data_IF_907669916415
#
_entry.id   IF_907669916415
#
_cell.length_a   1.000
_cell.length_b   1.000
_cell.length_c   1.000
_cell.angle_alpha   90.00
_cell.angle_beta   90.00
_cell.angle_gamma   90.00
#
_symmetry.space_group_name_H-M   'P 1'
#
loop_
_entity.id
_entity.type
_entity.pdbx_description
1 polymer ?
#
# COMPACT_ATOMS: atom_id res chain seq x y z
N UNK A 1 52.83 0.03 -0.97
CA UNK A 1 52.12 0.93 -0.78
C UNK A 1 51.06 0.89 -0.81
N UNK A 2 50.03 0.99 0.53
CA UNK A 2 48.67 0.95 0.44
C UNK A 2 48.27 2.10 -1.14
N UNK A 3 47.69 1.69 -2.04
CA UNK A 3 47.16 1.87 -3.40
C UNK A 3 45.63 2.36 -2.89
N UNK A 4 45.85 3.88 -3.12
CA UNK A 4 43.90 4.50 -2.80
C UNK A 4 43.25 4.08 -4.12
N UNK A 5 42.10 4.24 -4.23
CA UNK A 5 41.05 3.75 -5.27
C UNK A 5 40.37 5.76 -5.14
N UNK A 6 40.18 5.98 -6.31
CA UNK A 6 39.70 7.18 -6.53
C UNK A 6 38.44 6.90 -7.37
N UNK A 7 37.65 7.74 -6.57
CA UNK A 7 36.40 8.08 -7.51
C UNK A 7 35.66 8.96 -7.72
N UNK A 8 34.79 9.07 -8.66
CA UNK A 8 34.42 10.38 -8.97
C UNK A 8 32.41 10.27 -8.83
N UNK A 9 31.53 10.96 -9.08
CA UNK A 9 30.00 11.06 -9.49
C UNK A 9 30.09 11.39 -10.85
N UNK A 10 29.31 10.80 -12.54
CA UNK A 10 28.81 11.69 -13.43
C UNK A 10 28.49 13.32 -13.11
N UNK A 11 28.10 13.19 -12.21
CA UNK A 11 26.93 14.42 -11.64
C UNK A 11 25.87 14.50 -12.45
N UNK A 12 24.90 15.22 -12.09
CA UNK A 12 23.69 15.57 -13.20
C UNK A 12 24.27 16.16 -14.27
N UNK A 13 23.72 15.57 -15.48
CA UNK A 13 24.10 16.23 -16.76
C UNK A 13 23.31 17.29 -17.35
N UNK A 14 21.96 16.84 -16.78
CA UNK A 14 20.37 17.98 -16.60
C UNK A 14 20.84 19.15 -16.43
N UNK A 15 21.69 19.21 -15.30
CA UNK A 15 22.19 20.61 -14.66
C UNK A 15 23.08 21.62 -16.14
N UNK A 16 23.56 21.07 -17.04
CA UNK A 16 24.39 21.50 -17.75
C UNK A 16 23.84 21.80 -19.47
N UNK A 17 23.54 20.37 -19.49
CA UNK A 17 23.13 19.94 -21.14
C UNK A 17 21.89 19.04 -20.78
N UNK A 18 21.45 18.56 -22.13
CA UNK A 18 20.30 17.93 -22.50
C UNK A 18 21.04 16.13 -22.08
N UNK A 19 19.93 15.51 -21.19
CA UNK A 19 19.93 14.33 -20.39
C UNK A 19 20.46 13.21 -21.59
N UNK A 20 19.43 13.48 -22.74
CA UNK A 20 19.66 11.93 -24.03
C UNK A 20 21.20 12.16 -24.57
N UNK A 21 21.95 13.25 -24.51
CA UNK A 21 22.92 13.29 -25.61
C UNK A 21 23.69 11.87 -24.65
N UNK A 22 23.72 11.52 -23.02
CA UNK A 22 24.40 10.92 -22.95
C UNK A 22 24.13 9.60 -22.17
N UNK A 23 24.07 8.25 -22.70
CA UNK A 23 23.64 6.97 -21.97
C UNK A 23 24.62 6.59 -20.94
N UNK A 24 23.87 5.67 -20.58
CA UNK A 24 24.44 4.78 -19.07
C UNK A 24 26.27 4.33 -19.41
N UNK A 25 26.11 4.11 -20.21
CA UNK A 25 27.68 3.47 -20.58
C UNK A 25 28.23 4.39 -20.45
N UNK A 26 28.33 5.57 -21.37
CA UNK A 26 29.22 6.79 -21.52
C UNK A 26 29.26 7.66 -20.50
N UNK A 27 28.10 7.47 -19.61
CA UNK A 27 28.55 8.34 -18.25
C UNK A 27 29.68 7.08 -17.34
N UNK A 28 29.18 5.84 -17.90
CA UNK A 28 30.26 5.32 -16.50
C UNK A 28 31.72 4.94 -17.10
N UNK A 29 31.90 5.03 -18.48
CA UNK A 29 33.14 4.87 -18.84
C UNK A 29 33.79 6.10 -19.31
N UNK A 30 33.35 7.31 -19.69
CA UNK A 30 33.63 8.56 -20.55
C UNK A 30 34.46 9.28 -19.62
N UNK A 31 34.17 9.48 -18.18
CA UNK A 31 35.16 9.94 -17.23
C UNK A 31 36.10 9.02 -16.08
N UNK A 32 35.78 7.74 -16.46
CA UNK A 32 36.30 6.52 -15.45
C UNK A 32 37.72 6.60 -16.45
N UNK A 33 37.88 6.06 -18.14
CA UNK A 33 38.38 5.71 -18.82
C UNK A 33 39.77 6.87 -19.22
N UNK A 34 39.52 8.13 -19.41
CA UNK A 34 40.16 9.09 -19.47
C UNK A 34 41.13 9.57 -18.45
N UNK A 35 40.40 9.94 -17.30
CA UNK A 35 41.14 10.09 -15.80
C UNK A 35 41.86 9.17 -14.64
N UNK A 36 42.29 8.06 -15.23
CA UNK A 36 42.80 7.03 -14.92
C UNK A 36 41.44 6.71 -13.14
N UNK A 37 40.57 6.74 -13.26
CA UNK A 37 39.46 6.46 -12.47
C UNK A 37 38.93 5.49 -12.36
N UNK A 38 38.59 4.75 -10.75
CA UNK A 38 38.54 3.21 -10.74
C UNK A 38 37.53 3.08 -10.13
N UNK A 39 36.64 4.03 -9.80
CA UNK A 39 35.45 4.15 -9.60
C UNK A 39 34.72 5.35 -9.97
N UNK A 40 33.35 5.30 -10.30
CA UNK A 40 32.53 6.40 -11.14
C UNK A 40 30.83 5.58 -10.32
N UNK A 41 30.29 6.84 -10.05
CA UNK A 41 29.22 6.54 -9.61
C UNK A 41 28.16 7.45 -10.65
N UNK A 42 27.00 6.66 -11.55
CA UNK A 42 26.77 6.97 -12.37
C UNK A 42 25.44 7.35 -12.05
N UNK A 43 24.80 9.11 -12.19
CA UNK A 43 23.83 9.18 -11.73
C UNK A 43 22.72 9.05 -12.85
N UNK A 44 21.57 8.19 -12.87
CA UNK A 44 20.59 7.66 -13.70
C UNK A 44 19.33 9.23 -13.24
N UNK A 45 19.20 9.46 -14.65
CA UNK A 45 17.69 10.48 -14.75
C UNK A 45 16.33 9.74 -14.92
N UNK A 46 16.40 8.68 -15.72
CA UNK A 46 15.16 7.63 -15.89
C UNK A 46 15.71 6.38 -16.39
N UNK A 47 14.72 5.56 -16.04
CA UNK A 47 14.67 3.95 -16.13
C UNK A 47 14.81 3.79 -17.87
N UNK A 48 14.44 4.37 -18.51
CA UNK A 48 14.56 4.36 -20.00
C UNK A 48 16.08 4.28 -20.54
N UNK A 49 16.98 5.18 -19.71
CA UNK A 49 18.09 4.41 -20.16
C UNK A 49 18.94 3.25 -19.83
N UNK A 50 18.07 2.58 -19.37
CA UNK A 50 18.13 0.78 -19.48
C UNK A 50 17.89 0.12 -20.68
N UNK A 51 17.28 0.83 -21.48
CA UNK A 51 17.00 0.89 -22.87
C UNK A 51 17.74 1.25 -24.12
N UNK A 52 18.87 1.58 -23.55
CA UNK A 52 20.06 2.04 -24.15
C UNK A 52 20.38 1.18 -25.62
N UNK A 53 20.74 1.26 -27.05
CA UNK A 53 21.08 0.28 -28.33
C UNK A 53 22.38 -0.50 -27.49
N UNK A 54 22.64 -1.40 -27.44
CA UNK A 54 23.93 -2.21 -26.70
C UNK A 54 24.59 -1.80 -25.46
N UNK A 55 23.80 -1.47 -24.58
CA UNK A 55 24.08 -1.04 -23.16
C UNK A 55 24.81 -2.37 -22.61
N UNK A 56 24.01 -3.54 -22.84
CA UNK A 56 24.91 -4.45 -22.23
C UNK A 56 26.56 -4.91 -22.60
N UNK A 57 26.87 -4.54 -24.07
CA UNK A 57 28.12 -4.45 -24.46
C UNK A 57 29.13 -3.27 -23.94
N UNK A 58 28.70 -2.24 -23.77
CA UNK A 58 29.10 -1.26 -23.81
C UNK A 58 29.61 -1.15 -21.93
N UNK A 59 28.95 -1.54 -21.23
CA UNK A 59 29.05 -1.82 -19.66
C UNK A 59 29.69 -2.68 -19.55
N UNK A 60 29.55 -4.15 -20.54
CA UNK A 60 30.99 -4.91 -20.09
C UNK A 60 31.95 -4.61 -20.60
N UNK A 61 32.65 -3.90 -21.76
CA UNK A 61 33.40 -3.12 -21.94
C UNK A 61 34.11 -1.90 -20.56
N UNK A 62 33.10 -1.71 -20.15
CA UNK A 62 33.39 -0.21 -19.02
C UNK A 62 33.94 -1.21 -17.42
N UNK A 63 33.29 -2.21 -17.38
CA UNK A 63 33.55 -3.18 -16.02
C UNK A 63 34.45 -4.28 -15.73
N UNK A 64 34.31 -4.98 -17.30
CA UNK A 64 35.40 -6.28 -17.41
C UNK A 64 36.21 -5.87 -18.22
N UNK A 65 36.70 -4.69 -19.24
CA UNK A 65 37.93 -4.64 -19.94
C UNK A 65 38.47 -3.34 -19.50
N UNK A 66 38.28 -2.26 -19.52
CA UNK A 66 38.72 -1.71 -18.44
C UNK A 66 38.59 -1.42 -16.83
N UNK A 67 38.14 -2.15 -16.19
CA UNK A 67 38.28 -2.84 -15.04
C UNK A 67 37.58 -1.46 -13.56
N UNK A 68 36.78 -0.92 -14.33
CA UNK A 68 36.05 0.02 -13.88
C UNK A 68 34.89 0.00 -12.42
N UNK A 69 35.01 0.36 -11.54
CA UNK A 69 33.98 0.20 -11.03
C UNK A 69 32.91 0.69 -10.75
N UNK A 70 31.26 0.28 -11.35
CA UNK A 70 30.53 1.58 -11.21
C UNK A 70 29.26 1.23 -9.92
N UNK A 71 29.04 2.40 -9.95
CA UNK A 71 28.37 2.35 -8.90
C UNK A 71 26.83 2.85 -9.27
N UNK A 72 25.25 2.90 -8.92
CA UNK A 72 24.79 3.95 -9.37
C UNK A 72 24.06 4.30 -8.86
N UNK A 73 23.33 6.00 -8.90
CA UNK A 73 22.78 6.57 -8.26
C UNK A 73 21.53 6.87 -9.35
N UNK A 74 20.13 5.87 -8.26
CA UNK A 74 18.79 6.00 -8.81
C UNK A 74 18.28 7.24 -8.85
N UNK A 75 17.00 7.32 -9.95
CA UNK A 75 16.36 8.44 -9.83
C UNK A 75 15.46 9.09 -8.65
N UNK A 76 16.06 10.30 -8.79
CA UNK A 76 15.77 11.74 -8.20
C UNK A 76 14.43 12.33 -8.72
N UNK A 77 13.41 13.01 -7.62
CA UNK A 77 12.63 14.01 -7.61
C UNK A 77 10.90 13.09 -7.26
N UNK A 78 10.14 13.53 -7.85
CA UNK A 78 8.86 13.12 -8.09
C UNK A 78 8.35 11.71 -8.29
N UNK A 79 9.59 10.89 -9.16
CA UNK A 79 9.39 9.79 -9.34
C UNK A 79 9.87 8.86 -8.20
N UNK A 80 10.39 9.56 -7.19
CA UNK A 80 11.18 8.39 -5.83
C UNK A 80 10.57 9.08 -4.52
N UNK A 81 8.79 8.63 -4.82
CA UNK A 81 8.15 8.70 -3.18
C UNK A 81 7.72 7.10 -2.76
N UNK A 82 8.88 6.85 -2.02
CA UNK A 82 8.75 5.41 -1.93
C UNK A 82 8.25 5.41 -0.75
N UNK A 83 7.71 6.45 0.47
CA UNK A 83 6.61 7.34 1.28
C UNK A 83 5.39 7.02 1.07
N UNK A 84 4.84 7.18 0.14
CA UNK A 84 3.44 7.61 -0.76
C UNK A 84 3.20 6.47 -0.39
N UNK A 85 1.88 7.00 0.52
CA UNK A 85 0.35 5.71 0.71
C UNK A 85 -0.35 5.65 -0.61
N UNK A 86 -0.24 6.72 -1.47
CA UNK A 86 -1.56 6.62 -2.95
C UNK A 86 -0.70 5.46 -4.13
N UNK A 87 -1.93 4.70 -3.72
CA UNK A 87 -1.56 3.22 -4.51
C UNK A 87 -0.37 3.59 -6.25
N UNK A 88 -0.67 4.93 -7.21
CA UNK A 88 -0.75 4.98 -8.45
C UNK A 88 1.30 5.49 -8.09
N UNK A 89 1.26 6.51 -7.24
CA UNK A 89 2.72 6.44 -6.70
C UNK A 89 3.28 5.20 -6.01
N UNK A 90 3.01 4.70 -5.26
CA UNK A 90 3.46 3.51 -4.77
C UNK A 90 3.86 2.57 -5.70
N UNK A 91 3.35 1.94 -6.40
CA UNK A 91 2.78 1.11 -7.54
C UNK A 91 4.08 1.24 -8.66
N UNK A 92 4.00 2.52 -9.11
CA UNK A 92 4.89 3.26 -9.79
C UNK A 92 6.43 3.45 -9.31
N UNK A 93 6.75 3.65 -8.20
CA UNK A 93 7.90 4.06 -7.48
C UNK A 93 8.36 2.56 -7.04
N UNK A 94 7.30 1.60 -6.60
CA UNK A 94 7.81 -0.07 -6.78
C UNK A 94 8.51 -0.52 -8.01
N UNK A 95 7.48 -0.08 -9.10
CA UNK A 95 7.97 -0.85 -10.18
C UNK A 95 9.83 -0.68 -10.87
N UNK A 96 9.57 0.75 -10.38
CA UNK A 96 11.03 1.71 -10.78
C UNK A 96 12.12 1.13 -10.07
N UNK A 97 12.12 0.59 -8.76
CA UNK A 97 13.15 -0.13 -7.95
C UNK A 97 13.14 -0.87 -7.94
N UNK A 98 12.31 -2.05 -8.65
CA UNK A 98 12.45 -3.30 -9.20
C UNK A 98 13.28 -3.35 -10.62
N UNK A 99 12.75 -2.69 -11.02
CA UNK A 99 13.34 -2.75 -12.69
C UNK A 99 15.08 -1.94 -11.98
N UNK A 100 15.33 -0.70 -12.01
CA UNK A 100 16.29 -0.51 -12.06
C UNK A 100 17.50 -1.39 -10.59
N UNK A 101 16.93 -2.04 -9.89
CA UNK A 101 17.93 -3.05 -8.92
C UNK A 101 18.07 -4.10 -10.11
N UNK A 102 17.34 -4.59 -11.21
CA UNK A 102 17.46 -6.08 -11.77
C UNK A 102 18.87 -5.48 -13.01
N UNK A 103 18.33 -4.43 -13.39
CA UNK A 103 19.15 -4.05 -14.23
C UNK A 103 20.19 -3.43 -14.11
N UNK A 104 20.83 -3.09 -13.04
CA UNK A 104 22.35 -2.60 -11.98
C UNK A 104 22.91 -3.94 -12.11
N UNK A 105 22.09 -4.84 -11.17
CA UNK A 105 22.12 -6.20 -10.99
C UNK A 105 22.78 -6.79 -12.16
N UNK A 106 21.94 -6.74 -13.47
CA UNK A 106 22.54 -7.15 -15.04
C UNK A 106 23.84 -6.75 -15.60
N UNK A 107 24.18 -5.16 -15.16
CA UNK A 107 25.23 -4.57 -16.06
C UNK A 107 26.13 -4.19 -14.92
N UNK A 108 26.08 -5.35 -13.46
CA UNK A 108 27.54 -5.55 -12.77
C UNK A 108 27.76 -3.97 -11.92
N UNK A 109 26.84 -2.93 -11.42
CA UNK A 109 26.84 -2.46 -10.27
C UNK A 109 27.18 -2.63 -9.00
N UNK A 110 28.31 -2.48 -8.35
CA UNK A 110 28.85 -2.32 -7.06
C UNK A 110 27.21 -2.11 -5.89
N UNK A 111 26.63 -1.12 -6.12
CA UNK A 111 25.36 -0.45 -5.46
C UNK A 111 24.57 -0.04 -6.27
N UNK A 112 23.66 1.12 -5.14
CA UNK A 112 22.80 1.47 -6.37
C UNK A 112 22.04 1.88 -4.89
N UNK A 113 22.35 3.86 -5.60
CA UNK A 113 22.25 4.64 -4.16
C UNK A 113 20.63 5.31 -4.26
N UNK A 114 19.76 5.27 -3.48
CA UNK A 114 18.63 6.23 -3.84
C UNK A 114 18.33 7.23 -2.83
N UNK A 115 17.32 7.87 -3.48
CA UNK A 115 16.72 9.07 -2.58
C UNK A 115 15.04 8.13 -1.66
N UNK A 116 14.95 7.84 -0.75
CA UNK A 116 14.09 7.21 -0.38
C UNK A 116 12.68 7.94 0.23
N UNK A 117 13.23 9.26 0.33
CA UNK A 117 11.91 10.19 1.17
C UNK A 117 12.16 11.19 0.38
N UNK A 118 10.89 12.16 -0.10
CA UNK A 118 11.30 13.60 -0.54
C UNK A 118 9.84 14.40 0.41
N UNK A 119 9.51 15.79 0.49
CA UNK A 119 9.32 16.52 1.45
C UNK A 119 7.49 16.29 1.40
N UNK A 120 6.91 15.06 2.19
CA UNK A 120 6.29 14.53 2.19
C UNK A 120 5.17 15.67 2.86
N UNK A 121 5.09 16.26 3.64
CA UNK A 121 4.40 17.04 4.73
C UNK A 121 3.46 18.17 3.36
N UNK A 122 4.79 18.68 2.15
CA UNK A 122 4.39 19.47 1.59
C UNK A 122 3.56 19.31 0.79
N UNK A 123 3.08 17.75 0.47
CA UNK A 123 2.92 17.41 -0.89
C UNK A 123 1.44 16.93 0.02
N UNK A 124 1.24 16.29 0.87
CA UNK A 124 0.06 15.73 2.25
C UNK A 124 -0.70 17.27 1.88
N UNK A 125 -0.18 18.35 2.63
CA UNK A 125 -0.46 18.97 3.08
C UNK A 125 -1.40 20.15 1.24
N UNK A 126 -0.99 20.01 0.44
CA UNK A 126 -1.06 20.01 -0.89
C UNK A 126 -2.67 19.40 -1.14
N UNK A 127 -2.13 18.11 -1.18
CA UNK A 127 -3.78 17.07 -1.50
C UNK A 127 -4.70 17.88 -0.60
N UNK A 128 -4.47 17.88 0.50
CA UNK A 128 -5.24 17.76 1.38
C UNK A 128 -6.26 19.17 0.89
N UNK A 129 -5.60 20.51 0.73
CA UNK A 129 -5.99 21.71 0.07
C UNK A 129 -6.52 21.36 -1.03
N UNK A 130 -6.47 20.25 -2.44
CA UNK A 130 -6.97 20.27 -3.98
C UNK A 130 -8.07 19.82 -3.39
N UNK A 131 -9.23 20.90 -3.95
CA UNK A 131 -10.61 21.15 -3.81
C UNK A 131 -11.16 19.71 -4.16
N UNK A 132 -12.32 19.28 -4.05
CA UNK A 132 -13.37 18.33 -4.16
C UNK A 132 -13.54 17.71 -5.89
N UNK A 133 -13.14 16.17 -5.37
CA UNK A 133 -12.91 15.76 -6.88
C UNK A 133 -11.82 14.71 -7.27
N UNK A 134 -10.61 14.73 -6.24
CA UNK A 134 -9.72 14.40 -6.50
C UNK A 134 -9.85 13.13 -5.24
N UNK A 135 -10.19 12.12 -5.09
CA UNK A 135 -9.98 10.84 -4.48
C UNK A 135 -8.55 9.87 -4.50
N UNK A 136 -7.57 10.24 -3.63
CA UNK A 136 -6.62 9.28 -4.47
C UNK A 136 -6.59 7.83 -3.98
N UNK A 137 -6.43 6.85 -4.60
CA UNK A 137 -6.53 5.45 -3.99
C UNK A 137 -5.48 5.78 -2.99
N UNK A 138 -5.46 4.54 -1.85
CA UNK A 138 -4.61 4.60 -0.86
C UNK A 138 -4.04 3.18 -0.27
N UNK A 139 -2.84 2.74 -0.26
CA UNK A 139 -2.86 1.68 -0.32
C UNK A 139 -1.27 1.34 1.29
N UNK A 140 -1.87 0.25 1.64
CA UNK A 140 -0.85 -0.06 3.08
C UNK A 140 0.75 0.14 2.52
N UNK A 141 1.76 -0.45 3.31
CA UNK A 141 3.04 -0.34 3.53
C UNK A 141 3.53 -1.40 1.79
N UNK A 142 2.80 -2.64 2.29
CA UNK A 142 2.45 -3.15 0.95
C UNK A 142 2.38 -3.32 -0.20
N UNK A 143 1.33 -2.42 -0.53
CA UNK A 143 1.20 -2.21 -1.72
C UNK A 143 -0.70 -2.70 -1.71
N UNK A 144 -1.33 -3.00 -0.59
CA UNK A 144 -2.25 -4.09 -0.48
C UNK A 144 -3.37 -2.91 -0.60
N UNK A 145 -4.83 -3.05 -0.64
CA UNK A 145 -5.60 -2.35 0.14
C UNK A 145 -5.17 -1.98 1.48
N UNK A 146 -5.51 -0.54 2.04
CA UNK A 146 -5.47 -0.48 3.75
C UNK A 146 -6.38 -1.17 4.10
N UNK A 147 -7.83 -1.64 3.68
CA UNK A 147 -8.65 -2.75 4.80
C UNK A 147 -7.92 -3.99 5.33
N UNK A 148 -7.07 -4.56 3.98
CA UNK A 148 -6.22 -5.97 4.58
C UNK A 148 -5.49 -6.02 5.67
N UNK A 149 -4.49 -4.29 6.07
CA UNK A 149 -3.62 -4.34 7.08
C UNK A 149 -4.72 -4.37 8.40
N UNK A 150 -5.94 -3.35 8.52
CA UNK A 150 -6.30 -2.79 9.29
C UNK A 150 -7.71 -4.34 9.65
N UNK A 151 -7.75 -5.41 8.87
CA UNK A 151 -8.60 -6.10 9.47
C UNK A 151 -8.13 -7.07 10.52
N UNK A 152 -6.53 -7.61 10.74
CA UNK A 152 -5.94 -7.99 11.55
C UNK A 152 -5.85 -7.52 12.89
N UNK A 153 -6.01 -6.33 12.92
CA UNK A 153 -5.98 -5.11 14.35
C UNK A 153 -7.24 -4.79 14.89
N UNK A 154 -7.98 -5.29 15.88
CA UNK A 154 -8.94 -4.11 16.27
C UNK A 154 -9.23 -3.06 16.15
N UNK A 155 -7.97 -2.63 16.89
CA UNK A 155 -8.40 -0.88 17.43
C UNK A 155 -7.98 0.00 16.30
N UNK A 156 -6.85 -0.29 15.19
CA UNK A 156 -6.96 -0.02 13.78
C UNK A 156 -8.32 0.11 12.42
N UNK A 157 -8.91 -1.11 13.22
CA UNK A 157 -10.29 -1.27 12.53
C UNK A 157 -11.56 -0.57 13.17
N UNK A 158 -11.31 -0.24 14.80
CA UNK A 158 -12.14 1.01 15.14
C UNK A 158 -11.76 2.23 14.70
N UNK A 159 -10.83 2.31 14.67
CA UNK A 159 -10.14 4.00 14.17
C UNK A 159 -10.61 3.76 12.45
N UNK A 160 -10.22 2.94 11.89
CA UNK A 160 -11.38 2.97 10.24
C UNK A 160 -12.48 3.54 10.08
N UNK A 161 -12.97 2.25 11.22
CA UNK A 161 -14.57 2.77 11.12
C UNK A 161 -15.23 4.10 11.64
N UNK A 162 -14.88 4.76 12.70
CA UNK A 162 -14.77 5.75 12.99
C UNK A 162 -14.43 7.08 11.81
N UNK A 163 -13.67 6.82 11.31
CA UNK A 163 -13.33 7.63 9.89
C UNK A 163 -13.99 7.76 8.64
N UNK A 164 -14.54 6.39 8.40
CA UNK A 164 -15.89 6.27 7.43
C UNK A 164 -17.58 6.33 7.50
N UNK A 165 -17.70 6.45 9.34
CA UNK A 165 -19.06 7.01 9.83
C UNK A 165 -18.67 8.57 9.42
N UNK A 166 -17.69 9.22 9.88
CA UNK A 166 -17.40 10.87 9.52
C UNK A 166 -17.70 10.90 8.12
N UNK A 167 -17.19 10.40 6.73
CA UNK A 167 -17.28 10.16 5.49
C UNK A 167 -18.36 10.05 5.07
N UNK A 168 -19.35 9.09 5.91
CA UNK A 168 -20.66 8.72 4.94
C UNK A 168 -21.60 9.72 4.16
N UNK A 169 -21.31 11.37 3.44
CA UNK A 169 -22.01 11.78 2.75
C UNK A 169 -21.51 12.07 1.60
N UNK A 170 -20.08 11.31 1.22
CA UNK A 170 -19.60 11.10 0.48
C UNK A 170 -18.88 9.56 -0.08
N UNK A 171 -19.36 8.49 0.70
CA UNK A 171 -19.14 7.03 0.48
C UNK A 171 -20.62 6.41 0.02
N UNK A 172 -21.55 6.97 0.56
CA UNK A 172 -22.88 5.83 0.49
C UNK A 172 -23.49 5.87 -0.98
N UNK A 173 -22.87 6.61 -1.72
CA UNK A 173 -23.20 5.54 -3.22
C UNK A 173 -22.86 4.17 -3.66
N UNK A 174 -21.96 3.85 -3.37
CA UNK A 174 -20.55 2.53 -3.91
C UNK A 174 -21.09 1.36 -2.83
N UNK A 175 -20.54 1.95 -1.71
CA UNK A 175 -20.19 1.13 -0.27
C UNK A 175 -22.23 0.70 0.28
N UNK A 176 -22.73 1.34 -0.40
CA UNK A 176 -24.30 0.34 0.21
C UNK A 176 -24.69 -0.49 -0.66
N UNK A 177 -24.91 -0.66 -1.74
CA UNK A 177 -25.32 -1.23 -2.78
C UNK A 177 -25.25 -2.97 -2.48
N UNK A 178 -24.98 -3.85 -1.94
CA UNK A 178 -24.88 -4.95 -2.22
C UNK A 178 -25.49 -5.21 -0.68
N UNK A 179 -25.13 -4.33 0.51
CA UNK A 179 -25.29 -4.53 1.92
C UNK A 179 -27.20 -4.68 1.98
N UNK A 180 -26.95 -3.26 1.33
CA UNK A 180 -28.40 -2.56 1.28
C UNK A 180 -29.24 -3.33 0.47
N UNK A 181 -28.47 -4.15 -0.57
CA UNK A 181 -29.79 -5.54 -1.37
C UNK A 181 -30.35 -6.21 -0.18
N UNK A 182 -29.10 -7.20 -0.21
CA UNK A 182 -29.49 -7.94 1.26
C UNK A 182 -30.69 -7.51 2.10
N UNK A 183 -30.19 -6.25 2.92
CA UNK A 183 -31.56 -6.07 3.76
C UNK A 183 -32.45 -5.77 3.11
N UNK A 184 -32.89 -4.91 2.15
CA UNK A 184 -34.02 -4.88 1.58
C UNK A 184 -34.73 -6.03 1.02
N UNK A 185 -33.72 -7.58 0.57
CA UNK A 185 -34.66 -8.56 0.72
C UNK A 185 -35.02 -9.31 1.76
N UNK A 186 -34.28 -8.78 3.12
CA UNK A 186 -34.54 -9.62 4.47
C UNK A 186 -35.68 -8.59 4.64
N UNK A 187 -35.96 -7.34 4.89
CA UNK A 187 -37.30 -6.43 5.38
C UNK A 187 -38.30 -6.96 4.26
N UNK A 188 -38.05 -7.33 2.73
CA UNK A 188 -39.19 -7.78 2.25
C UNK A 188 -39.74 -9.10 2.47
N UNK A 189 -38.79 -10.33 2.59
CA UNK A 189 -39.46 -11.28 3.27
C UNK A 189 -40.05 -11.31 4.87
N UNK A 190 -39.58 -10.32 5.45
CA UNK A 190 -40.40 -9.94 7.15
C UNK A 190 -41.44 -9.39 6.88
N UNK A 191 -41.61 -8.39 5.82
CA UNK A 191 -42.89 -7.86 5.66
C UNK A 191 -43.74 -8.89 4.94
N UNK A 192 -43.52 -9.59 4.00
CA UNK A 192 -44.28 -10.35 3.67
C UNK A 192 -44.84 -11.80 4.78
N UNK A 193 -44.06 -11.67 5.81
CA UNK A 193 -44.33 -12.80 6.71
C UNK A 193 -45.45 -11.65 7.51
N UNK A 194 -44.89 -10.52 8.22
CA UNK A 194 -45.91 -9.85 8.87
C UNK A 194 -46.96 -9.89 8.12
N UNK A 195 -47.32 -9.97 7.06
CA UNK A 195 -48.56 -9.31 6.20
C UNK A 195 -49.81 -10.43 6.41
N UNK A 196 -48.89 -12.28 6.17
CA UNK A 196 -49.54 -13.32 6.77
C UNK A 196 -50.23 -13.30 7.52
N UNK A 197 -49.01 -12.28 8.81
CA UNK A 197 -49.63 -12.77 10.22
C UNK A 197 -51.13 -11.56 10.67
N UNK A 198 -50.63 -10.53 9.63
CA UNK A 198 -51.97 -10.13 9.76
C UNK A 198 -52.91 -9.95 9.08
N UNK A 199 -53.15 -11.09 8.26
CA UNK A 199 -54.24 -11.72 7.82
C UNK A 199 -54.96 -12.72 8.82
N UNK A 200 -54.19 -13.03 9.86
CA UNK A 200 -54.26 -14.13 11.02
C UNK A 200 -55.13 -13.20 12.63
N UNK A 201 -54.55 -11.77 11.97
CA UNK A 201 -55.14 -11.21 13.39
C UNK A 201 -56.48 -10.75 13.70
N UNK A 202 -57.12 -10.09 15.09
CA UNK A 202 -58.03 -10.24 15.18
C UNK A 202 -58.51 -8.83 14.41
N UNK A 203 -57.59 -7.74 14.20
CA UNK A 203 -58.03 -6.61 13.11
C UNK A 203 -58.18 -6.54 12.27
N UNK A 204 -57.89 -7.56 11.22
CA UNK A 204 -58.87 -8.30 10.00
C UNK A 204 -59.94 -8.86 10.10
N UNK A 205 -60.07 -9.60 11.01
CA UNK A 205 -60.84 -10.25 11.34
C UNK A 205 -62.10 -9.36 11.53
N UNK A 206 -62.29 -8.96 12.57
CA UNK A 206 -62.90 -7.31 12.78
C UNK A 206 -63.22 -6.84 11.54
N UNK A 207 -62.39 -6.29 10.93
CA UNK A 207 -62.52 -5.14 9.59
C UNK A 207 -63.71 -6.37 8.29
N UNK A 208 -63.13 -7.49 8.77
CA UNK A 208 -63.38 -8.55 7.38
C UNK A 208 -65.07 -8.63 7.69
N UNK A 209 -65.01 -8.87 9.60
CA UNK A 209 -66.80 -9.18 9.93
C UNK A 209 -67.64 -7.52 9.33
N UNK A 210 -67.45 -6.55 9.47
CA UNK A 210 -67.64 -5.56 8.86
C UNK A 210 -68.14 -5.41 7.71
N UNK A 211 -67.22 -5.68 6.35
CA UNK A 211 -67.43 -6.05 5.05
C UNK A 211 -68.99 -6.85 5.29
N UNK A 212 -68.40 -8.15 5.28
CA UNK A 212 -69.94 -9.14 5.56
C UNK A 212 -70.84 -8.70 5.78
N UNK A 213 -71.08 -7.81 6.91
CA UNK A 213 -72.36 -6.77 7.74
C UNK A 213 -73.00 -6.79 6.55
N UNK A 214 -72.14 -5.55 6.15
CA UNK A 214 -72.39 -4.77 4.34
C UNK A 214 -73.37 -5.67 3.89
N UNK A 215 -72.76 -6.55 3.60
CA UNK A 215 -73.26 -7.34 2.24
C UNK A 215 -74.98 -7.54 3.10
N UNK A 216 -74.69 -8.77 4.22
CA UNK A 216 -75.97 -8.75 4.77
C UNK A 216 -76.87 -8.40 4.74
N UNK A 217 -76.57 -6.52 5.18
CA UNK A 217 -77.49 -5.51 5.44
C UNK A 217 -77.92 -5.18 3.53
N UNK A 218 -77.48 -5.48 2.01
CA UNK A 218 -77.67 -5.02 1.25
C UNK A 218 -77.02 -3.75 0.72
N UNK A 219 -75.91 -3.33 1.61
CA UNK A 219 -75.12 -1.82 1.71
C UNK A 219 -74.13 -2.20 0.30
N UNK A 220 -73.97 -3.05 -0.07
CA UNK A 220 -72.74 -3.64 -0.48
C UNK A 220 -73.10 -4.50 -1.29
N UNK A 221 -72.58 -4.93 -2.64
CA UNK A 221 -72.53 -6.28 -3.56
C UNK A 221 -71.58 -7.16 -2.74
N UNK A 222 -71.81 -8.63 -3.27
CA UNK A 222 -70.43 -9.41 -3.11
C UNK A 222 -69.42 -9.13 -3.47
N UNK A 223 -69.60 -8.90 -5.41
CA UNK A 223 -68.23 -8.58 -5.86
C UNK A 223 -67.62 -7.02 -4.88
N UNK A 224 -68.92 -5.95 -4.91
CA UNK A 224 -67.74 -4.90 -4.71
C UNK A 224 -67.10 -4.93 -2.84
N UNK A 225 -67.63 -6.02 -2.03
CA UNK A 225 -66.63 -6.71 -1.19
C UNK A 225 -65.46 -7.28 -1.40
N UNK A 226 -65.58 -8.35 -1.63
CA UNK A 226 -64.28 -8.46 -2.50
C UNK A 226 -63.56 -7.43 -3.08
N UNK A 227 -63.69 -7.01 -3.83
CA UNK A 227 -62.79 -6.00 -4.84
C UNK A 227 -62.07 -4.81 -3.30
N UNK A 228 -62.67 -4.50 -2.78
CA UNK A 228 -62.40 -3.81 -1.13
C UNK A 228 -61.70 -4.38 -0.43
N UNK A 229 -62.22 -5.76 -0.56
CA UNK A 229 -60.95 -6.64 0.36
C UNK A 229 -59.59 -6.58 0.16
N UNK A 230 -59.79 -7.07 -1.87
CA UNK A 230 -58.32 -6.76 -2.44
C UNK A 230 -57.72 -5.70 -2.27
N UNK A 231 -58.02 -4.16 -2.48
CA UNK A 231 -57.50 -2.96 -2.21
C UNK A 231 -56.78 -2.91 -0.81
N UNK A 232 -57.67 -3.34 0.33
CA UNK A 232 -57.32 -2.67 1.26
C UNK A 232 -56.33 -4.57 2.08
N UNK A 233 -56.70 -5.19 1.23
CA UNK A 233 -54.83 -5.93 1.84
C UNK A 233 -53.68 -5.66 0.93
N UNK A 234 -54.10 -4.71 0.00
CA UNK A 234 -52.83 -4.63 -0.71
C UNK A 234 -52.08 -3.13 -0.36
N UNK A 235 -53.61 -1.92 0.03
CA UNK A 235 -52.71 -0.97 0.91
C UNK A 235 -52.32 -1.31 2.20
N UNK A 236 -52.38 -2.57 2.95
CA UNK A 236 -51.65 -2.81 4.50
C UNK A 236 -50.53 -3.41 4.01
N UNK A 237 -49.88 -4.44 2.31
CA UNK A 237 -49.03 -4.51 2.19
C UNK A 237 -48.21 -3.95 1.75
N UNK A 238 -48.81 -3.26 1.00
CA UNK A 238 -47.88 -1.64 0.30
C UNK A 238 -47.46 -0.60 2.04
N UNK A 239 -47.89 -0.44 3.08
CA UNK A 239 -48.01 -0.26 4.35
C UNK A 239 -46.50 -0.63 4.97
N UNK A 240 -46.85 -2.06 5.23
CA UNK A 240 -45.57 -3.21 6.21
C UNK A 240 -44.43 -2.93 5.61
N UNK A 241 -44.77 -3.04 3.83
CA UNK A 241 -43.59 -3.36 3.18
C UNK A 241 -42.67 -1.56 3.13
N UNK A 242 -43.67 -0.92 2.68
CA UNK A 242 -42.88 0.66 3.12
C UNK A 242 -42.25 1.18 4.28
N UNK A 243 -43.00 0.69 5.41
CA UNK A 243 -42.55 0.68 6.92
C UNK A 243 -41.20 0.15 7.12
N UNK A 244 -41.13 -1.20 6.57
CA UNK A 244 -39.89 -2.18 6.62
C UNK A 244 -38.66 -1.13 5.97
N UNK A 245 -38.91 -0.83 4.51
CA UNK A 245 -37.61 -0.41 4.32
C UNK A 245 -37.48 1.12 5.09
N UNK A 246 -38.19 1.98 5.37
CA UNK A 246 -38.05 2.82 5.96
C UNK A 246 -36.65 2.49 6.99
N UNK A 247 -37.75 1.52 8.01
CA UNK A 247 -36.75 0.93 9.13
C UNK A 247 -35.34 0.64 8.43
N UNK A 248 -35.02 -0.19 7.49
CA UNK A 248 -33.97 -0.14 6.96
C UNK A 248 -32.76 0.80 6.45
N UNK A 249 -33.70 1.79 5.72
CA UNK A 249 -33.19 2.84 5.57
C UNK A 249 -32.84 4.07 6.46
N UNK A 250 -33.56 3.73 7.74
CA UNK A 250 -33.40 4.71 8.94
C UNK A 250 -32.11 3.94 9.44
N UNK A 251 -32.33 2.68 9.53
CA UNK A 251 -30.89 2.21 10.25
C UNK A 251 -29.80 1.94 9.44
N UNK A 252 -29.69 2.47 7.91
CA UNK A 252 -28.28 2.19 7.49
C UNK A 252 -28.17 4.15 7.33
N UNK A 253 -29.06 5.30 7.63
CA UNK A 253 -28.68 6.77 7.37
C UNK A 253 -28.23 6.82 8.66
N UNK A 254 -28.81 6.58 10.05
CA UNK A 254 -28.36 6.80 10.97
C UNK A 254 -27.44 6.04 11.65
N UNK A 255 -26.44 7.22 12.35
CA UNK A 255 -25.04 6.12 12.88
C UNK A 255 -25.20 4.78 13.52
N UNK A 256 -26.28 3.98 13.44
CA UNK A 256 -26.49 3.15 14.62
C UNK A 256 -26.23 1.97 13.63
N UNK A 257 -25.30 2.07 12.17
CA UNK A 257 -24.26 0.76 11.58
C UNK A 257 -23.49 0.12 12.75
N UNK A 258 -23.63 -0.97 13.33
CA UNK A 258 -22.76 -2.05 13.74
C UNK A 258 -21.28 -1.83 13.40
N UNK A 259 -20.28 -1.20 13.45
CA UNK A 259 -19.19 -1.45 13.22
C UNK A 259 -18.37 -2.07 12.00
N UNK A 260 -18.71 -2.91 12.50
CA UNK A 260 -17.98 -4.64 11.91
C UNK A 260 -18.73 -4.53 10.50
N UNK A 261 -20.08 -4.06 10.18
CA UNK A 261 -20.63 -4.08 9.02
C UNK A 261 -19.94 -2.57 8.18
N UNK A 262 -19.81 -1.72 8.74
CA UNK A 262 -19.42 -0.51 7.95
C UNK A 262 -18.11 -0.83 7.81
N UNK A 263 -17.26 -1.78 8.16
CA UNK A 263 -15.59 -1.94 8.06
C UNK A 263 -15.89 -3.25 6.68
N UNK A 264 -16.93 -4.23 6.94
CA UNK A 264 -16.96 -5.15 5.89
C UNK A 264 -17.44 -4.58 4.82
N UNK A 265 -18.23 -3.24 4.46
CA UNK A 265 -18.50 -3.26 3.43
C UNK A 265 -17.56 -1.97 2.43
N UNK A 266 -17.33 -1.66 3.23
CA UNK A 266 -15.25 -0.92 2.88
C UNK A 266 -15.08 -1.81 2.61
N UNK A 267 -14.23 -3.57 3.00
CA UNK A 267 -13.50 -4.29 2.64
C UNK A 267 -13.55 -4.79 1.04
N UNK A 268 -15.28 -5.02 1.09
CA UNK A 268 -15.26 -5.65 -0.02
C UNK A 268 -15.70 -4.73 -1.38
N UNK A 269 -15.85 -3.51 -0.92
CA UNK A 269 -16.23 -2.37 -2.39
C UNK A 269 -14.76 -2.79 -3.18
N UNK A 270 -15.52 -3.21 -4.95
CA UNK A 270 -13.84 -2.63 -5.25
C UNK A 270 -13.05 -1.31 -5.89
N UNK A 271 -13.66 -0.13 -5.22
CA UNK A 271 -13.05 0.92 -5.33
C UNK A 271 -12.69 1.59 -3.29
N UNK A 272 -13.89 1.26 -2.85
CA UNK A 272 -14.22 1.90 -1.53
C UNK A 272 -12.83 1.64 -0.32
N UNK A 273 -12.30 0.29 -0.36
CA UNK A 273 -11.65 0.06 0.27
C UNK A 273 -10.06 0.48 -0.24
N UNK A 274 -9.80 1.54 -0.96
CA UNK A 274 -8.79 2.12 -1.04
C UNK A 274 -8.84 3.85 -0.23
N UNK A 275 -10.45 3.89 -0.20
CA UNK A 275 -10.45 5.44 0.13
C UNK A 275 -10.52 5.36 1.82
N UNK A 276 -10.10 6.16 2.80
CA UNK A 276 -10.08 6.95 3.85
C UNK A 276 -10.19 8.42 3.80
N UNK A 277 -10.52 8.83 4.97
CA UNK A 277 -10.59 10.26 4.75
C UNK A 277 -9.24 11.00 5.06
N UNK A 278 -9.74 11.93 4.98
CA UNK A 278 -8.09 12.98 4.58
C UNK A 278 -7.09 12.44 3.67
N UNK A 279 -7.21 11.45 2.49
CA UNK A 279 -6.42 10.94 1.75
C UNK A 279 -5.26 9.79 2.49
N UNK A 280 -3.90 10.79 2.09
CA UNK A 280 -2.94 10.06 2.73
C UNK A 280 -2.39 10.14 3.78
N UNK A 281 -3.39 11.55 4.48
CA UNK A 281 -2.91 11.80 5.86
C UNK A 281 -3.90 10.48 6.88
N UNK A 282 -4.80 10.18 6.07
CA UNK A 282 -5.68 9.50 6.85
C UNK A 282 -5.27 7.98 6.72
N UNK A 283 -4.70 7.58 5.67
CA UNK A 283 -3.86 6.10 5.23
C UNK A 283 -2.46 6.34 6.62
N UNK A 284 -1.78 7.88 6.71
CA UNK A 284 -1.04 7.59 7.37
C UNK A 284 -1.12 7.56 8.87
N UNK A 285 -2.51 8.09 9.52
CA UNK A 285 -3.06 7.91 10.76
C UNK A 285 -3.64 6.10 11.10
N UNK A 286 -4.12 5.67 10.17
CA UNK A 286 -4.33 4.48 9.95
C UNK A 286 -2.93 3.28 10.45
N UNK A 287 -1.93 3.76 9.50
CA UNK A 287 -0.71 2.98 9.87
C UNK A 287 -0.19 3.02 10.99
N UNK A 288 0.07 4.69 11.62
CA UNK A 288 0.37 4.62 12.80
C UNK A 288 -0.01 4.64 14.22
N UNK A 289 -1.60 3.99 13.66
CA UNK A 289 -2.52 3.70 14.83
C UNK A 289 -1.93 1.75 14.93
N UNK A 290 -1.82 1.57 13.55
CA UNK A 290 -1.53 -0.15 13.69
C UNK A 290 -0.11 0.07 14.36
N UNK A 291 0.72 0.47 13.76
CA UNK A 291 2.12 0.63 14.50
C UNK A 291 2.30 0.38 15.70
N UNK A 292 1.50 1.43 16.23
CA UNK A 292 1.37 1.52 18.29
C UNK A 292 1.24 0.31 18.49
N UNK A 293 -0.26 -0.24 18.21
CA UNK A 293 -1.22 -1.67 18.41
C UNK A 293 -0.23 -2.56 18.09
N UNK A 294 0.66 -2.92 17.59
CA UNK A 294 1.58 -3.94 16.93
C UNK A 294 2.92 -3.68 17.65
N UNK A 295 3.19 -3.08 18.82
CA UNK A 295 4.55 -2.27 19.09
C UNK A 295 5.62 -2.26 18.36
N UNK A 296 5.29 -1.71 17.00
CA UNK A 296 6.15 -1.62 15.81
C UNK A 296 7.69 -0.97 16.57
N UNK A 297 9.11 -1.34 16.15
CA UNK A 297 9.99 -0.74 16.33
C UNK A 297 10.48 0.81 16.04
N UNK A 298 10.58 0.49 14.56
CA UNK A 298 10.28 2.06 13.95
C UNK A 298 9.22 3.30 14.60
N UNK A 299 8.38 2.90 15.21
CA UNK A 299 7.25 3.88 15.94
C UNK A 299 8.07 4.14 16.96
N UNK A 300 8.03 3.18 17.99
CA UNK A 300 8.85 3.20 19.62
C UNK A 300 10.00 3.87 19.34
N UNK A 301 10.55 4.00 18.47
CA UNK A 301 11.93 4.53 18.93
C UNK A 301 12.12 5.36 18.04
N UNK A 302 11.21 6.03 17.21
CA UNK A 302 11.16 7.68 16.52
C UNK A 302 10.03 8.24 17.36
N UNK A 303 9.20 7.92 17.37
CA UNK A 303 7.44 8.73 18.02
C UNK A 303 7.58 8.36 19.34
N UNK A 304 7.27 9.60 20.55
CA UNK A 304 7.68 9.18 21.60
C UNK A 304 6.02 9.41 22.43
N UNK A 305 5.18 9.23 21.69
CA UNK A 305 3.65 9.00 22.00
C UNK A 305 2.43 8.08 21.12
N UNK A 306 2.08 7.80 22.11
CA UNK A 306 0.80 6.69 21.45
C UNK A 306 -0.11 7.30 21.12
N UNK A 307 -0.44 8.47 20.90
CA UNK A 307 -1.62 8.68 20.67
C UNK A 307 -1.06 9.66 19.09
N UNK A 308 -1.64 8.99 18.09
CA UNK A 308 -1.46 9.36 16.93
C UNK A 308 -1.68 10.87 16.44
N UNK A 309 -2.62 11.14 16.91
CA UNK A 309 -3.00 12.54 16.38
C UNK A 309 -2.32 13.90 17.23
N UNK A 310 -2.10 13.58 18.43
CA UNK A 310 -1.04 14.19 18.96
C UNK A 310 0.62 14.16 18.55
N UNK A 311 0.76 13.11 17.99
CA UNK A 311 2.42 12.79 16.83
C UNK A 311 2.39 13.60 15.27
N UNK A 312 1.34 13.53 15.26
CA UNK A 312 0.60 14.49 13.62
C UNK A 312 1.01 15.57 14.20
N UNK A 313 0.20 16.64 15.15
CA UNK A 313 0.01 18.13 15.09
C UNK A 313 1.41 18.71 15.99
N UNK A 314 2.25 17.56 16.95
CA UNK A 314 2.94 17.87 18.00
C UNK A 314 4.55 17.71 17.77
N UNK A 315 4.61 16.40 16.59
CA UNK A 315 5.78 15.80 16.60
C UNK A 315 5.96 15.55 14.88
N UNK A 316 5.88 16.37 14.37
CA UNK A 316 5.25 16.05 12.98
C UNK A 316 7.03 15.71 12.35
N UNK A 317 7.58 16.16 12.37
CA UNK A 317 8.62 15.68 11.76
C UNK A 317 9.21 13.75 12.49
N UNK A 318 8.89 13.77 13.45
CA UNK A 318 8.96 12.04 14.50
C UNK A 318 7.67 11.43 13.53
N UNK A 319 6.74 11.91 13.54
CA UNK A 319 5.33 11.51 13.15
C UNK A 319 6.12 10.88 11.22
N UNK A 320 6.13 11.55 10.35
CA UNK A 320 6.34 11.30 9.11
C UNK A 320 7.62 10.79 8.65
N UNK A 321 8.41 10.87 9.88
CA UNK A 321 9.69 9.39 9.95
C UNK A 321 9.53 8.24 9.91
N UNK A 322 8.47 8.09 10.90
CA UNK A 322 8.66 6.43 11.30
C UNK A 322 7.36 6.08 10.18
N UNK A 323 6.60 7.04 9.73
CA UNK A 323 5.56 6.08 8.89
C UNK A 323 6.05 6.26 7.32
N UNK A 324 7.25 6.71 6.75
CA UNK A 324 7.68 6.87 5.74
C UNK A 324 8.68 5.79 5.89
N UNK A 325 9.77 4.90 6.82
CA UNK A 325 10.59 4.26 7.18
C UNK A 325 10.08 3.26 6.91
N UNK A 326 8.04 3.54 7.43
CA UNK A 326 7.18 1.97 7.17
C UNK A 326 6.92 1.39 5.89
N UNK A 327 6.90 2.87 4.99
CA UNK A 327 6.64 2.45 3.32
C UNK A 327 7.63 2.08 2.89
N UNK A 328 9.09 2.64 3.11
CA UNK A 328 9.98 1.87 2.82
C UNK A 328 10.58 0.54 2.72
N UNK A 329 9.96 0.25 4.33
CA UNK A 329 10.14 -1.26 4.40
C UNK A 329 9.05 -1.99 3.85
N UNK A 330 8.19 -1.64 3.65
CA UNK A 330 7.41 -2.51 2.69
C UNK A 330 7.85 -2.47 1.37
N UNK A 331 8.50 -1.58 0.34
CA UNK A 331 9.15 -2.07 -1.09
C UNK A 331 10.17 -2.65 -0.56
N UNK A 332 10.75 -2.87 0.60
CA UNK A 332 11.89 -3.45 0.88
C UNK A 332 11.81 -4.79 1.11
N UNK A 333 10.96 -5.37 1.79
CA UNK A 333 10.28 -6.70 2.31
C UNK A 333 9.71 -7.31 1.23
N UNK A 334 8.91 -7.13 0.25
CA UNK A 334 7.94 -7.61 -0.51
C UNK A 334 8.49 -8.77 -1.71
N UNK A 335 8.58 -9.83 -1.27
CA UNK A 335 9.04 -10.85 -1.78
C UNK A 335 8.32 -11.50 -3.01
N UNK A 336 6.69 -11.32 -2.38
CA UNK A 336 5.69 -12.08 -3.55
C UNK A 336 4.69 -11.43 -4.47
N UNK A 337 5.93 -9.77 -5.03
CA UNK A 337 4.67 -8.74 -5.34
C UNK A 337 4.72 -8.90 -6.66
N UNK A 338 3.49 -9.25 -7.79
CA UNK A 338 3.64 -9.36 -9.27
C UNK A 338 5.04 -8.19 -10.14
N UNK A 339 5.36 -7.43 -9.65
CA UNK A 339 6.61 -6.80 -10.16
C UNK A 339 7.81 -7.76 -10.06
N UNK A 340 8.20 -8.02 -8.68
CA UNK A 340 9.21 -8.77 -8.18
C UNK A 340 9.22 -9.91 -9.25
N UNK A 341 8.15 -10.50 -8.91
CA UNK A 341 8.06 -12.15 -9.84
C UNK A 341 8.17 -11.88 -11.47
N UNK A 342 7.48 -10.38 -12.14
CA UNK A 342 7.84 -10.33 -13.28
C UNK A 342 9.25 -9.99 -14.00
N UNK A 343 10.12 -9.32 -12.92
CA UNK A 343 11.58 -9.06 -12.65
C UNK A 343 12.47 -10.04 -12.33
N UNK A 344 11.93 -11.23 -11.05
CA UNK A 344 12.86 -12.38 -11.10
C UNK A 344 13.04 -13.11 -12.81
N UNK A 345 14.64 -12.93 -12.59
CA UNK A 345 15.02 -14.14 -13.89
C UNK A 345 14.27 -15.46 -13.87
N UNK A 346 13.82 -15.96 -14.64
CA UNK A 346 13.33 -17.26 -14.81
C UNK A 346 14.50 -18.04 -14.53
N UNK A 347 15.26 -18.02 -13.22
CA UNK A 347 16.21 -19.54 -13.49
C UNK A 347 16.04 -20.27 -14.46
N UNK A 348 16.83 -20.31 -15.51
CA UNK A 348 16.61 -21.14 -16.91
C UNK A 348 16.54 -23.04 -15.64
N UNK A 349 16.19 -23.69 -16.08
CA UNK A 349 15.55 -25.60 -15.67
C UNK A 349 16.90 -25.72 -16.67
N UNK A 350 17.82 -25.11 -16.87
CA UNK A 350 19.04 -25.89 -17.60
C UNK A 350 20.10 -25.56 -16.30
N UNK A 351 20.11 -27.27 -16.44
CA UNK A 351 21.00 -27.67 -15.17
C UNK A 351 22.27 -27.02 -15.35
N UNK A 352 23.11 -26.12 -14.64
CA UNK A 352 24.15 -25.79 -13.92
C UNK A 352 24.11 -25.04 -12.51
N UNK A 353 23.84 -26.00 -11.88
CA UNK A 353 23.97 -25.09 -10.12
C UNK A 353 25.71 -24.95 -10.11
N UNK A 354 25.80 -24.08 -10.17
CA UNK A 354 27.21 -23.59 -9.59
C UNK A 354 26.93 -22.23 -9.61
N UNK A 355 27.11 -21.17 -8.45
CA UNK A 355 27.08 -20.08 -7.32
C UNK A 355 26.03 -19.42 -8.06
N UNK A 356 24.41 -19.59 -7.14
CA UNK A 356 23.37 -18.59 -6.33
C UNK A 356 22.80 -18.85 -5.70
N UNK A 357 22.43 -20.08 -5.21
CA UNK A 357 22.07 -21.15 -4.60
C UNK A 357 22.75 -20.94 -3.19
N UNK A 358 24.08 -21.29 -2.84
CA UNK A 358 24.71 -21.95 -1.79
C UNK A 358 24.74 -20.29 -0.86
N UNK A 359 24.40 -19.58 -0.96
CA UNK A 359 24.62 -18.14 -0.03
C UNK A 359 23.16 -18.25 0.53
N UNK A 360 21.72 -18.73 0.65
CA UNK A 360 20.49 -18.45 1.01
C UNK A 360 20.35 -19.75 2.28
N UNK A 361 20.47 -20.86 2.51
CA UNK A 361 19.98 -21.59 3.27
C UNK A 361 21.12 -22.39 4.37
N UNK A 362 22.50 -21.68 4.84
CA UNK A 362 22.72 -21.83 6.10
C UNK A 362 23.03 -21.07 7.31
N UNK A 363 21.77 -20.58 7.72
CA UNK A 363 21.44 -20.00 8.82
C UNK A 363 19.77 -19.97 9.85
N UNK A 364 19.06 -20.71 10.65
CA UNK A 364 18.13 -20.69 11.39
C UNK A 364 17.34 -19.33 11.36
N UNK A 365 17.64 -18.08 11.00
CA UNK A 365 17.17 -16.63 11.66
C UNK A 365 16.84 -16.47 10.64
N UNK A 366 15.81 -16.35 10.14
CA UNK A 366 15.05 -15.54 9.06
C UNK A 366 14.79 -13.79 8.95
N UNK A 367 15.50 -13.47 8.76
CA UNK A 367 15.70 -12.01 8.44
C UNK A 367 15.37 -11.89 7.06
N UNK A 368 14.62 -10.14 6.65
CA UNK A 368 14.72 -10.28 5.06
C UNK A 368 15.80 -10.08 4.35
N UNK A 369 15.96 -10.40 2.75
CA UNK A 369 16.87 -10.72 1.68
C UNK A 369 17.66 -8.92 1.51
N UNK A 370 17.10 -7.79 1.94
CA UNK A 370 17.62 -6.70 1.88
C UNK A 370 18.33 -6.17 3.09
N UNK A 371 18.87 -6.24 4.14
CA UNK A 371 19.50 -6.62 5.03
C UNK A 371 21.28 -6.77 4.71
N UNK A 372 21.16 -8.14 3.64
CA UNK A 372 22.34 -8.55 3.60
C UNK A 372 23.03 -7.51 2.50
N UNK A 373 22.61 -6.86 1.80
CA UNK A 373 23.02 -6.05 0.51
C UNK A 373 24.02 -5.24 1.34
N UNK A 374 23.70 -4.17 2.31
CA UNK A 374 24.14 -3.37 3.12
C UNK A 374 25.73 -3.29 3.64
N UNK A 375 25.71 -4.16 3.76
CA UNK A 375 26.92 -4.23 4.76
C UNK A 375 28.20 -5.62 4.58
N UNK A 376 28.01 -6.60 3.28
CA UNK A 376 28.37 -7.83 2.86
C UNK A 376 29.21 -7.68 1.85
N UNK A 377 30.21 -6.84 1.94
CA UNK A 377 31.67 -7.06 1.23
C UNK A 377 33.50 -6.86 2.53
N UNK A 378 33.54 -7.72 3.50
CA UNK A 378 34.81 -7.57 3.33
C UNK A 378 35.93 -7.78 2.38
N UNK A 379 36.81 -7.59 1.83
CA UNK A 379 37.72 -7.91 0.56
C UNK A 379 38.62 -9.54 0.89
N UNK A 380 38.07 -9.89 -0.33
CA UNK A 380 38.61 -11.76 -0.40
C UNK A 380 40.39 -11.13 -0.01
N UNK A 381 40.74 -11.55 1.20
CA UNK A 381 42.22 -11.86 0.84
C UNK A 381 42.87 -13.00 0.16
N UNK A 382 43.70 -12.70 -0.70
CA UNK A 382 43.94 -13.73 -1.32
C UNK A 382 45.96 -13.20 -1.12
N UNK A 383 46.45 -14.80 -1.60
CA UNK A 383 47.46 -15.33 -1.48
C UNK A 383 49.08 -15.39 0.03
N UNK A 384 48.65 -16.19 0.27
CA UNK A 384 50.04 -17.62 0.87
C UNK A 384 51.45 -16.58 0.82
N UNK A 385 51.99 -16.62 2.30
CA UNK A 385 53.03 -17.35 2.33
C UNK A 385 53.50 -17.23 3.90
N UNK A 386 54.36 -18.44 4.48
CA UNK A 386 55.40 -17.73 5.73
C UNK A 386 55.56 -17.53 6.32
N UNK A 387 55.52 -18.40 7.76
CA UNK A 387 56.53 -17.75 8.96
C UNK A 387 55.99 -17.09 10.16
N UNK A 388 55.34 -18.25 10.81
CA UNK A 388 54.72 -18.08 12.51
C UNK A 388 56.33 -17.13 12.81
N UNK A 389 55.98 -16.37 13.28
CA UNK A 389 56.56 -15.93 15.01
C UNK A 389 55.27 -14.89 15.89
N UNK A 390 55.53 -15.84 16.81
CA UNK A 390 54.28 -15.07 18.12
C UNK A 390 54.80 -14.44 19.27
N UNK A 391 54.72 -13.11 19.15
CA UNK A 391 55.11 -11.86 19.96
C UNK A 391 54.37 -11.33 20.82
N UNK A 392 54.96 -11.34 22.04
CA UNK A 392 54.20 -11.29 23.48
C UNK A 392 53.40 -9.50 23.69
N UNK A 393 52.39 -9.57 24.07
CA UNK A 393 51.97 -8.76 24.66
C UNK A 393 52.90 -8.27 25.89
N UNK A 394 53.22 -6.50 25.50
CA UNK A 394 53.69 -5.72 26.43
C UNK A 394 52.80 -4.89 27.10
N UNK A 395 52.74 -4.54 28.19
CA UNK A 395 51.48 -3.59 28.64
C UNK A 395 52.49 -2.68 29.72
N UNK A 396 52.21 -1.63 29.19
CA UNK A 396 53.16 -0.15 30.19
C UNK A 396 51.71 0.31 30.72
N UNK A 397 51.29 0.95 31.40
CA UNK A 397 50.47 1.69 32.74
C UNK A 397 51.57 2.81 32.74
N UNK A 398 51.09 3.77 33.23
CA UNK A 398 51.93 5.41 33.86
C UNK A 398 52.96 5.62 32.85
N UNK A 399 52.81 7.22 32.65
CA UNK A 399 51.99 8.10 33.29
C UNK A 399 51.41 8.74 31.94
#
# INVERSE_FOLDING_TARGET
MPAYKVGISSGFWNIAKDPNLLGLAQKAGGFGATGGIQFNQVDMETISEFQEPRLKENMKKVVKDLGIEVGLHGEIGEMSGFESAQRKIWEQVHLRLVQTLKNAAELGFIYVNYHLSTNLQVQQEEDRLKFFGHQYQMVAPDGKPLASYVRANKAAKEFAVRQLIEMRTSVDEELSSEYWRKEMEKAEREAAQEFENYKKSDDFRNWKEGIENRVKSGITTREQADAETRRYLESVRRQITDNRREAVNRRIRTEDMPGDIIFDMWERSPFGKYYIRYGEIGAYWLIGKFMIETNDPLWKGVVKTDVVQEAYNAHVKEFNEALSMKYIEGHLTLNDHPFNRKFRTRRGTSGNTSSFSTWASRSPTSGPLIYRYLWARRPRKSCTNGYTTCARRASSQAT
#
